data_IF_592421325149
#
_entry.id   IF_592421325149
#
_cell.length_a   1.000
_cell.length_b   1.000
_cell.length_c   1.000
_cell.angle_alpha   90.00
_cell.angle_beta   90.00
_cell.angle_gamma   90.00
#
_symmetry.space_group_name_H-M   'P 1'
#
loop_
_entity.id
_entity.type
_entity.pdbx_description
1 polymer ?
#
# COMPACT_ATOMS: atom_id res chain seq x y z
N UNK A 1 7.04 12.31 13.79
CA UNK A 1 6.06 11.68 15.22
C UNK A 1 5.12 12.10 14.71
N UNK A 2 4.06 13.30 14.22
CA UNK A 2 2.56 12.76 14.07
C UNK A 2 1.97 11.63 12.74
N UNK A 3 2.91 12.07 11.94
CA UNK A 3 2.48 10.67 10.76
C UNK A 3 2.79 8.98 11.57
N UNK A 4 3.41 8.91 12.22
CA UNK A 4 3.39 7.89 12.81
C UNK A 4 2.08 7.32 13.32
N UNK A 5 1.81 8.60 14.55
CA UNK A 5 0.62 8.47 15.19
C UNK A 5 -0.35 8.36 14.26
N UNK A 6 -0.64 8.87 13.23
CA UNK A 6 -1.52 8.38 12.11
C UNK A 6 -1.53 7.26 11.40
N UNK A 7 -0.55 6.69 11.16
CA UNK A 7 -0.31 5.12 11.42
C UNK A 7 -0.41 3.99 12.24
N UNK A 8 -0.26 4.69 13.31
CA UNK A 8 -1.19 3.87 14.52
C UNK A 8 -2.32 3.38 14.38
N UNK A 9 -3.30 4.78 14.08
CA UNK A 9 -4.10 5.21 14.36
C UNK A 9 -4.86 3.94 12.76
N UNK A 10 -4.09 4.20 11.73
CA UNK A 10 -4.85 2.84 10.29
C UNK A 10 -4.58 1.96 10.87
N UNK A 11 -3.18 0.97 11.32
CA UNK A 11 -3.05 -0.20 11.47
C UNK A 11 -3.37 -0.79 13.11
N UNK A 12 -4.04 -0.07 13.40
CA UNK A 12 -4.73 -0.26 15.03
C UNK A 12 -3.99 -0.50 16.16
N UNK A 13 -2.55 -0.46 15.78
CA UNK A 13 -1.93 -0.96 16.98
C UNK A 13 0.28 -0.35 16.83
N UNK A 14 0.60 -0.15 17.86
CA UNK A 14 1.94 0.36 17.69
C UNK A 14 2.67 -1.27 17.16
N UNK A 15 2.30 -2.25 17.57
CA UNK A 15 3.25 -3.39 17.14
C UNK A 15 2.82 -3.71 15.77
N UNK A 16 2.02 -3.35 14.96
CA UNK A 16 2.23 -3.30 13.59
C UNK A 16 2.95 -2.41 12.78
N UNK A 17 2.84 -0.82 13.35
CA UNK A 17 3.72 -0.02 12.63
C UNK A 17 5.07 -0.03 12.94
N UNK A 18 5.50 -0.81 14.00
CA UNK A 18 6.91 -1.22 14.76
C UNK A 18 7.19 -2.47 13.54
N UNK A 19 6.89 -3.58 13.41
CA UNK A 19 7.20 -4.12 12.17
C UNK A 19 6.94 -3.89 10.80
N UNK A 20 6.06 -3.30 10.82
CA UNK A 20 6.33 -1.96 9.23
C UNK A 20 7.53 -1.41 9.11
N UNK A 21 7.82 -0.70 10.18
CA UNK A 21 9.22 -0.13 10.13
C UNK A 21 10.52 -1.34 10.26
N UNK A 22 10.74 -2.49 10.46
CA UNK A 22 11.25 -3.20 11.27
C UNK A 22 12.35 -3.21 12.59
N UNK A 23 11.85 -2.43 13.24
CA UNK A 23 12.07 -2.44 14.83
C UNK A 23 11.02 -2.72 15.68
N UNK A 24 11.64 -2.78 16.98
CA UNK A 24 11.12 -3.11 18.07
C UNK A 24 9.92 -2.39 18.28
N UNK A 25 8.93 -3.01 18.95
CA UNK A 25 7.70 -1.95 19.46
C UNK A 25 8.45 -1.14 20.51
N UNK A 26 8.96 -1.57 21.63
CA UNK A 26 9.71 -0.45 22.32
C UNK A 26 10.62 0.50 21.47
N UNK A 27 11.42 0.25 20.90
CA UNK A 27 12.00 1.32 20.37
C UNK A 27 11.30 2.54 19.75
N UNK A 28 9.96 1.99 18.94
CA UNK A 28 8.93 2.83 18.18
C UNK A 28 8.38 3.53 19.43
N UNK A 29 8.07 3.16 20.76
CA UNK A 29 7.61 4.11 21.85
C UNK A 29 8.21 4.95 22.03
N UNK A 30 9.53 4.37 22.17
CA UNK A 30 10.57 5.62 22.86
C UNK A 30 10.85 6.73 22.21
N UNK A 31 11.11 6.31 20.73
CA UNK A 31 10.68 7.48 19.41
C UNK A 31 9.44 8.37 19.43
N UNK A 32 8.69 7.88 19.96
CA UNK A 32 7.26 8.20 19.97
C UNK A 32 7.20 9.37 20.77
N UNK A 33 7.92 8.92 22.19
CA UNK A 33 7.62 9.52 23.38
C UNK A 33 9.16 10.73 23.45
N UNK A 34 9.74 10.67 22.35
CA UNK A 34 11.14 11.74 22.63
C UNK A 34 12.24 11.35 23.23
N UNK A 35 12.27 9.94 23.40
CA UNK A 35 12.97 9.47 25.20
C UNK A 35 13.92 8.13 24.07
N UNK A 36 14.22 8.39 22.98
CA UNK A 36 15.13 7.34 22.44
C UNK A 36 16.93 7.89 22.22
N UNK A 37 17.36 7.23 23.18
CA UNK A 37 18.79 7.56 23.76
C UNK A 37 20.10 7.43 22.32
N UNK A 38 19.59 6.81 21.05
CA UNK A 38 20.46 6.33 20.40
C UNK A 38 20.42 7.24 19.28
N UNK A 39 21.15 6.83 18.05
CA UNK A 39 20.95 7.69 16.65
C UNK A 39 19.40 7.85 16.28
N UNK A 40 19.06 9.06 16.31
CA UNK A 40 17.44 9.41 16.44
C UNK A 40 17.61 9.68 14.82
N UNK A 41 18.58 10.27 13.99
CA UNK A 41 18.97 10.51 12.75
C UNK A 41 17.98 9.42 11.99
N UNK A 42 19.09 8.08 12.01
CA UNK A 42 19.21 6.98 11.83
C UNK A 42 17.51 6.46 11.93
N UNK A 43 16.85 6.65 12.64
CA UNK A 43 15.71 5.68 13.04
C UNK A 43 14.71 6.73 12.30
N UNK A 44 14.34 8.03 12.19
CA UNK A 44 13.69 8.79 12.11
C UNK A 44 13.84 8.43 10.05
N UNK A 45 15.16 8.37 9.42
CA UNK A 45 14.74 7.72 8.15
C UNK A 45 14.34 6.81 7.60
N UNK A 46 14.62 5.56 8.98
CA UNK A 46 13.96 4.46 8.39
C UNK A 46 12.27 4.44 8.62
N UNK A 47 12.16 4.77 9.82
CA UNK A 47 10.42 5.19 9.68
C UNK A 47 9.63 5.70 9.05
N UNK A 48 10.28 7.09 8.58
CA UNK A 48 10.37 7.93 7.27
C UNK A 48 9.96 6.78 5.91
N UNK A 49 10.77 6.39 5.52
CA UNK A 49 11.07 5.42 4.50
C UNK A 49 9.54 4.48 4.67
N UNK A 50 9.56 3.87 5.57
CA UNK A 50 8.69 2.45 6.04
C UNK A 50 7.29 3.00 5.90
N UNK A 51 7.45 4.20 6.65
CA UNK A 51 5.95 4.99 6.58
C UNK A 51 5.59 6.02 5.15
N UNK A 52 6.31 5.69 4.48
CA UNK A 52 6.04 6.19 3.04
C UNK A 52 6.54 8.13 3.19
N UNK A 53 6.51 8.32 4.46
CA UNK A 53 6.90 9.58 4.91
C UNK A 53 7.65 10.48 3.70
N UNK A 54 7.88 11.31 2.79
CA UNK A 54 8.82 12.20 2.30
C UNK A 54 8.37 13.35 2.71
N UNK A 55 9.80 14.32 3.27
CA UNK A 55 9.03 15.66 3.30
C UNK A 55 9.51 16.45 1.70
N UNK A 56 8.65 16.68 1.29
CA UNK A 56 8.48 17.43 0.13
C UNK A 56 7.62 19.42 0.36
N UNK A 57 8.49 19.68 -0.60
CA UNK A 57 8.13 20.89 -0.76
C UNK A 57 6.75 20.86 -1.51
N UNK A 58 6.09 19.96 -2.19
CA UNK A 58 4.89 19.93 -3.11
C UNK A 58 3.96 20.31 -2.29
N UNK A 59 2.93 20.96 -2.31
CA UNK A 59 1.50 20.84 -1.70
C UNK A 59 0.76 20.20 -2.92
N UNK A 60 -0.21 19.15 -2.15
CA UNK A 60 -1.08 18.70 -3.46
C UNK A 60 -2.15 19.75 -3.64
N UNK A 61 -2.54 19.92 -4.44
CA UNK A 61 -3.50 20.80 -4.57
C UNK A 61 -4.62 19.95 -5.21
N UNK A 62 -5.94 19.73 -4.51
CA UNK A 62 -6.80 19.23 -4.59
C UNK A 62 -8.03 19.56 -5.33
N UNK A 63 -8.04 20.98 -5.23
CA UNK A 63 -9.03 21.03 -6.72
C UNK A 63 -8.97 21.21 -7.75
N UNK A 64 -7.86 20.50 -8.73
CA UNK A 64 -7.75 20.49 -9.30
C UNK A 64 -8.57 19.27 -10.58
N UNK A 65 -8.54 19.45 -11.72
CA UNK A 65 -9.53 18.29 -12.02
C UNK A 65 -9.11 17.29 -11.84
N UNK A 66 -7.51 16.73 -12.27
CA UNK A 66 -7.13 15.68 -12.45
C UNK A 66 -7.05 14.54 -10.98
N UNK A 67 -7.16 15.94 -9.88
CA UNK A 67 -7.12 14.71 -8.87
C UNK A 67 -7.97 14.67 -8.25
N UNK A 68 -9.22 15.32 -8.72
CA UNK A 68 -10.89 14.85 -8.32
C UNK A 68 -11.25 13.93 -9.19
N UNK A 69 -10.61 13.67 -10.56
CA UNK A 69 -10.89 12.33 -10.78
C UNK A 69 -10.06 11.16 -10.62
N UNK A 70 -9.20 11.04 -9.89
CA UNK A 70 -8.54 9.84 -9.30
C UNK A 70 -9.42 9.46 -7.86
N UNK A 71 -9.84 11.00 -6.93
CA UNK A 71 -10.15 10.43 -5.62
C UNK A 71 -11.99 9.97 -6.22
N UNK A 72 -12.14 10.27 -7.14
CA UNK A 72 -13.46 10.23 -6.99
C UNK A 72 -13.74 8.50 -7.93
N UNK A 73 -12.82 8.00 -8.79
CA UNK A 73 -12.62 6.39 -8.86
C UNK A 73 -12.25 6.06 -7.92
N UNK A 74 -10.86 6.49 -6.95
CA UNK A 74 -10.58 5.40 -5.96
C UNK A 74 -12.11 5.41 -5.02
N UNK A 75 -12.63 6.39 -4.59
CA UNK A 75 -13.68 6.07 -3.76
C UNK A 75 -14.90 5.50 -4.17
N UNK A 76 -15.22 5.19 -5.16
CA UNK A 76 -16.14 4.00 -5.97
C UNK A 76 -15.35 2.79 -5.99
N UNK A 77 -14.26 2.51 -6.21
CA UNK A 77 -13.48 1.29 -6.05
C UNK A 77 -13.51 0.85 -4.74
N UNK A 78 -13.24 1.63 -3.39
CA UNK A 78 -13.30 1.54 -1.84
C UNK A 78 -14.71 1.23 -1.54
N UNK A 79 -15.58 2.01 -1.99
CA UNK A 79 -16.94 2.06 -1.54
C UNK A 79 -18.34 0.29 -1.98
N UNK A 80 -17.80 0.38 -3.17
CA UNK A 80 -18.63 -0.94 -3.69
C UNK A 80 -17.43 -1.89 -3.77
N UNK A 81 -16.57 -1.91 -3.68
CA UNK A 81 -15.62 -3.24 -4.19
C UNK A 81 -15.59 -3.12 -5.75
N UNK A 82 -15.13 -2.40 -6.27
CA UNK A 82 -15.24 -2.00 -8.12
C UNK A 82 -13.85 -2.29 -8.30
N UNK A 83 -13.95 -2.75 -9.28
CA UNK A 83 -12.51 -2.79 -10.13
C UNK A 83 -12.20 -1.67 -11.70
N UNK A 84 -11.36 -0.90 -11.69
CA UNK A 84 -11.14 0.43 -12.28
C UNK A 84 -10.20 0.40 -13.16
N UNK A 85 -9.90 1.18 -14.44
CA UNK A 85 -8.54 1.38 -14.54
C UNK A 85 -8.60 3.06 -15.19
N UNK A 86 -7.65 3.70 -14.57
CA UNK A 86 -7.37 4.92 -14.90
C UNK A 86 -6.15 5.29 -16.16
N UNK A 87 -6.61 5.36 -17.31
CA UNK A 87 -5.40 5.94 -17.98
C UNK A 87 -5.33 7.66 -18.43
N UNK A 88 -4.43 8.14 -18.49
CA UNK A 88 -4.15 9.32 -19.13
C UNK A 88 -2.96 9.45 -19.34
N UNK A 89 -2.53 10.55 -20.12
CA UNK A 89 -0.93 11.26 -20.22
C UNK A 89 -0.09 11.22 -19.04
N UNK A 90 1.11 11.25 -19.23
CA UNK A 90 2.00 11.33 -18.49
C UNK A 90 1.93 12.33 -18.19
N UNK A 91 2.51 12.86 -17.01
CA UNK A 91 2.47 13.92 -15.97
C UNK A 91 1.38 14.23 -15.43
N UNK A 92 -0.17 13.81 -15.81
CA UNK A 92 -0.88 13.95 -15.78
C UNK A 92 -1.19 14.64 -13.41
N UNK A 93 -0.29 13.80 -13.06
CA UNK A 93 -0.64 13.77 -11.61
C UNK A 93 -0.82 12.53 -11.07
N UNK A 94 -1.48 11.64 -11.74
CA UNK A 94 -2.12 9.85 -11.61
C UNK A 94 -1.43 9.65 -9.80
N UNK A 95 -0.02 9.20 -10.04
CA UNK A 95 0.88 8.58 -8.45
C UNK A 95 1.13 9.62 -7.48
N UNK A 96 1.06 11.35 -7.49
CA UNK A 96 1.03 11.50 -6.68
C UNK A 96 -0.57 12.00 -6.43
N UNK A 97 -1.64 11.84 -6.85
CA UNK A 97 -2.90 12.26 -6.30
C UNK A 97 -2.82 10.55 -5.57
N UNK A 98 -2.72 9.62 -6.04
CA UNK A 98 -2.78 8.12 -5.81
C UNK A 98 -1.44 7.92 -4.14
N UNK A 99 -0.46 8.79 -4.18
CA UNK A 99 0.24 9.15 -3.23
C UNK A 99 -0.54 9.76 -1.65
N UNK A 100 -0.83 11.11 -2.73
CA UNK A 100 -1.67 11.85 -1.33
C UNK A 100 -2.73 11.20 -0.69
N UNK A 101 -3.87 10.45 -1.52
CA UNK A 101 -5.00 9.47 -0.94
C UNK A 101 -4.16 8.59 0.12
N UNK A 102 -3.24 7.75 -0.35
CA UNK A 102 -2.94 6.86 0.46
C UNK A 102 -2.42 7.30 2.09
N UNK A 103 -1.46 8.60 2.26
CA UNK A 103 -1.15 9.18 3.28
C UNK A 103 -2.16 9.73 3.83
N UNK A 104 -3.27 10.25 2.97
CA UNK A 104 -4.17 10.68 4.04
C UNK A 104 -5.10 9.79 4.21
N UNK A 105 -5.58 8.77 3.78
CA UNK A 105 -6.61 7.39 4.37
C UNK A 105 -6.61 7.20 5.61
N UNK A 106 -6.90 7.55 6.69
CA UNK A 106 -6.58 6.76 7.85
C UNK A 106 -7.32 5.19 8.46
N UNK A 107 -8.10 4.94 7.47
CA UNK A 107 -8.51 3.19 7.18
C UNK A 107 -7.42 1.91 7.20
N UNK A 108 -6.33 2.20 6.97
CA UNK A 108 -5.26 1.49 7.01
C UNK A 108 -5.70 0.23 5.59
N UNK A 109 -6.77 0.15 4.83
CA UNK A 109 -7.32 -0.51 4.16
C UNK A 109 -6.83 -0.50 2.58
N UNK A 110 -5.70 0.05 2.47
CA UNK A 110 -5.12 0.60 1.05
C UNK A 110 -3.86 -0.10 1.22
N UNK A 111 -4.26 -0.97 -0.29
CA UNK A 111 -2.69 -1.99 -0.85
C UNK A 111 -1.83 -0.96 -1.59
N UNK A 112 -0.84 -0.24 -2.02
CA UNK A 112 -0.62 1.08 -2.90
C UNK A 112 0.99 0.31 -3.09
N UNK A 113 1.04 -0.07 -4.28
CA UNK A 113 1.96 -1.38 -5.34
C UNK A 113 2.15 -0.08 -6.43
N UNK A 114 3.32 -0.06 -6.97
CA UNK A 114 3.97 0.61 -7.96
C UNK A 114 4.66 -0.40 -8.85
N UNK A 115 4.23 -1.02 -10.00
CA UNK A 115 4.41 -1.84 -11.26
C UNK A 115 5.65 -1.73 -11.32
N UNK A 116 6.46 -2.61 -11.87
CA UNK A 116 8.03 -2.72 -12.71
C UNK A 116 7.50 -3.64 -13.81
N UNK A 117 8.46 -3.84 -14.77
CA UNK A 117 8.50 -5.56 -15.82
C UNK A 117 8.62 -6.45 -14.89
N UNK A 118 7.33 -6.88 -13.98
CA UNK A 118 7.12 -8.33 -13.24
C UNK A 118 6.39 -9.12 -14.30
N UNK A 119 7.18 -10.40 -14.12
CA UNK A 119 6.41 -11.58 -14.86
C UNK A 119 5.16 -12.16 -13.42
N UNK A 120 4.43 -12.85 -13.70
CA UNK A 120 3.72 -13.55 -12.45
C UNK A 120 4.32 -13.70 -11.47
N UNK A 121 5.02 -14.46 -11.23
CA UNK A 121 6.24 -14.42 -9.94
C UNK A 121 6.44 -13.59 -8.94
N UNK A 122 7.08 -12.53 -9.65
CA UNK A 122 7.55 -11.46 -9.13
C UNK A 122 6.81 -10.05 -8.79
N UNK A 123 5.44 -10.18 -9.20
CA UNK A 123 4.10 -9.50 -9.33
C UNK A 123 3.61 -10.31 -8.06
N UNK A 124 3.30 -11.30 -7.63
CA UNK A 124 3.00 -12.20 -6.68
C UNK A 124 3.75 -12.19 -5.31
N UNK A 125 4.82 -12.30 -5.54
CA UNK A 125 5.96 -11.82 -4.66
C UNK A 125 5.93 -10.79 -4.13
N UNK A 126 5.67 -9.73 -4.33
CA UNK A 126 5.90 -7.93 -4.50
C UNK A 126 4.43 -8.09 -3.44
N UNK A 127 3.46 -8.12 -4.23
CA UNK A 127 2.02 -8.23 -3.66
C UNK A 127 2.05 -8.50 -2.13
N UNK A 128 2.56 -9.96 -1.84
CA UNK A 128 2.37 -10.78 -0.83
C UNK A 128 3.26 -10.08 0.30
N UNK A 129 4.96 -9.50 -0.14
CA UNK A 129 5.56 -8.89 0.94
C UNK A 129 4.90 -7.30 0.66
N UNK A 130 4.10 -6.72 0.34
CA UNK A 130 2.68 -5.36 0.80
C UNK A 130 2.26 -6.00 1.92
N UNK A 131 1.37 -6.63 1.97
CA UNK A 131 0.10 -7.05 2.64
C UNK A 131 0.48 -8.24 3.99
N UNK A 132 2.14 -8.19 3.86
CA UNK A 132 2.22 -8.83 5.22
C UNK A 132 3.90 -8.49 5.27
N UNK A 133 4.70 -8.19 6.35
CA UNK A 133 6.02 -8.91 7.09
C UNK A 133 6.59 -10.01 6.96
N UNK A 134 5.84 -10.96 6.93
CA UNK A 134 5.96 -12.20 6.93
C UNK A 134 7.25 -12.48 5.57
N UNK A 135 8.57 -12.64 5.96
CA UNK A 135 9.20 -12.98 4.63
C UNK A 135 8.47 -14.74 4.18
N UNK A 136 8.67 -14.63 2.67
CA UNK A 136 8.35 -15.89 2.19
C UNK A 136 9.48 -17.12 2.85
N UNK A 137 9.32 -18.10 3.06
CA UNK A 137 10.00 -19.04 3.30
C UNK A 137 10.05 -20.12 2.17
N UNK A 138 11.36 -20.06 1.45
CA UNK A 138 11.37 -21.22 0.32
C UNK A 138 10.95 -20.57 -0.44
N UNK A 139 11.13 -21.47 -1.63
CA UNK A 139 10.54 -21.08 -3.07
C UNK A 139 9.25 -21.88 -3.01
N UNK A 140 8.15 -21.21 -3.70
CA UNK A 140 6.65 -20.86 -3.62
C UNK A 140 6.21 -20.77 -4.97
N UNK A 141 5.42 -21.72 -5.72
CA UNK A 141 4.47 -21.48 -6.86
C UNK A 141 3.87 -20.58 -7.28
N UNK A 142 3.61 -20.60 -8.57
CA UNK A 142 2.79 -18.84 -8.79
C UNK A 142 1.07 -19.17 -8.27
N UNK A 143 0.90 -20.23 -7.62
CA UNK A 143 -0.40 -21.12 -7.43
C UNK A 143 -0.49 -20.87 -5.64
N UNK A 144 0.77 -21.47 -5.05
CA UNK A 144 1.01 -21.47 -3.68
C UNK A 144 0.97 -19.88 -3.43
N UNK A 145 1.60 -18.55 -3.74
CA UNK A 145 1.71 -17.17 -4.17
C UNK A 145 0.47 -16.61 -4.07
N UNK A 146 -0.11 -17.41 -4.82
CA UNK A 146 -1.94 -16.44 -5.34
C UNK A 146 -2.45 -16.45 -4.26
N UNK A 147 -2.84 -18.30 -3.84
CA UNK A 147 -3.51 -18.31 -2.59
C UNK A 147 -3.57 -17.63 -0.82
N UNK A 148 -2.10 -17.41 -0.92
CA UNK A 148 -1.25 -16.98 0.14
C UNK A 148 -1.73 -14.92 0.14
N UNK A 149 -1.74 -14.60 -1.12
CA UNK A 149 -1.82 -13.07 -1.65
C UNK A 149 -3.77 -12.93 -1.21
N UNK A 150 -4.37 -13.82 -1.69
CA UNK A 150 -6.02 -13.65 -1.65
C UNK A 150 -6.57 -13.96 -0.25
N UNK A 151 -5.90 -14.98 0.50
CA UNK A 151 -6.20 -15.21 1.82
C UNK A 151 -5.77 -14.18 2.57
N UNK A 152 -4.64 -13.22 2.48
CA UNK A 152 -4.26 -12.13 3.38
C UNK A 152 -5.19 -10.78 2.66
N UNK A 153 -5.87 -10.67 1.91
CA UNK A 153 -6.70 -9.55 1.00
C UNK A 153 -7.76 -9.94 1.45
N UNK A 154 -8.66 -11.12 1.89
CA UNK A 154 -9.62 -11.41 2.37
C UNK A 154 -9.78 -11.43 3.48
N UNK A 155 -8.48 -11.61 4.15
CA UNK A 155 -8.47 -11.43 6.04
C UNK A 155 -8.67 -9.74 6.48
N UNK A 156 -8.24 -8.71 5.28
CA UNK A 156 -8.15 -7.41 5.48
C UNK A 156 -9.37 -7.00 6.30
N UNK A 157 -9.64 -6.17 6.97
CA UNK A 157 -11.08 -5.41 8.09
C UNK A 157 -11.25 -4.10 6.78
N UNK A 158 -12.66 -4.15 6.63
CA UNK A 158 -13.71 -3.05 5.93
C UNK A 158 -13.80 -3.38 4.30
N UNK A 159 -13.43 -2.20 4.19
CA UNK A 159 -13.14 -2.26 2.13
C UNK A 159 -11.91 -2.19 1.13
N UNK A 160 -11.10 -2.98 1.47
CA UNK A 160 -9.89 -2.98 1.44
C UNK A 160 -9.66 -2.21 -0.25
N UNK A 161 -8.86 -1.75 -0.46
CA UNK A 161 -8.27 -1.51 -2.25
C UNK A 161 -7.26 -1.84 -2.51
N UNK A 162 -6.80 -2.62 -3.21
CA UNK A 162 -5.85 -2.93 -3.98
C UNK A 162 -5.25 -1.55 -5.28
N UNK A 163 -4.58 -1.12 -4.94
CA UNK A 163 -4.06 -0.15 -5.91
C UNK A 163 -2.91 -0.58 -6.73
N UNK A 164 -2.81 -0.58 -8.39
CA UNK A 164 -1.34 -0.84 -8.77
C UNK A 164 -1.08 0.77 -9.83
N UNK A 165 0.08 1.31 -9.24
CA UNK A 165 0.30 2.20 -10.12
C UNK A 165 1.12 1.73 -11.45
N UNK A 166 0.90 2.28 -12.27
CA UNK A 166 1.89 1.87 -13.84
C UNK A 166 1.56 0.75 -14.05
N UNK A 167 0.46 0.01 -13.92
CA UNK A 167 0.21 -1.58 -14.22
C UNK A 167 0.30 -1.66 -15.62
N UNK A 168 0.40 -0.96 -16.57
CA UNK A 168 1.08 -1.02 -17.82
C UNK A 168 2.62 -1.53 -17.91
N UNK A 169 3.09 -1.65 -17.14
CA UNK A 169 4.05 -1.80 -17.07
C UNK A 169 4.46 -3.29 -16.63
N UNK A 170 3.81 -4.09 -16.27
CA UNK A 170 3.45 -5.57 -15.87
C UNK A 170 3.36 -6.47 -16.86
N UNK A 171 4.19 -7.24 -17.05
CA UNK A 171 4.01 -8.34 -18.33
C UNK A 171 2.72 -9.11 -18.33
N UNK A 172 2.25 -9.93 -19.59
CA UNK A 172 1.33 -10.67 -19.42
C UNK A 172 0.58 -11.45 -18.73
N UNK A 173 1.66 -12.24 -18.27
CA UNK A 173 1.33 -13.22 -17.00
C UNK A 173 1.17 -12.78 -16.08
N UNK A 174 1.37 -11.53 -15.34
CA UNK A 174 1.41 -11.01 -14.52
C UNK A 174 -0.07 -10.26 -14.27
N UNK A 175 -0.18 -9.47 -15.56
CA UNK A 175 -1.90 -9.29 -15.74
C UNK A 175 -3.07 -10.58 -15.47
N UNK A 176 -2.90 -11.48 -15.64
CA UNK A 176 -3.66 -12.40 -15.38
C UNK A 176 -3.85 -12.99 -14.62
N UNK A 177 -2.85 -12.86 -13.05
CA UNK A 177 -3.04 -13.17 -12.17
C UNK A 177 -4.05 -11.71 -11.44
N UNK A 178 -4.18 -11.15 -12.01
CA UNK A 178 -5.42 -10.36 -11.74
C UNK A 178 -6.95 -11.08 -11.59
N UNK A 179 -7.05 -11.73 -12.67
CA UNK A 179 -8.43 -12.75 -12.57
C UNK A 179 -9.05 -13.37 -11.74
N UNK A 180 -8.03 -14.13 -11.21
CA UNK A 180 -8.15 -15.16 -9.94
C UNK A 180 -8.69 -14.26 -8.68
N UNK A 181 -7.74 -13.33 -8.54
CA UNK A 181 -7.90 -12.14 -7.39
C UNK A 181 -9.07 -11.89 -7.57
N UNK A 182 -9.70 -10.98 -8.39
CA UNK A 182 -10.75 -11.19 -8.69
C UNK A 182 -11.70 -11.48 -7.85
N UNK A 183 -11.87 -12.64 -9.17
CA UNK A 183 -13.19 -13.54 -8.86
C UNK A 183 -12.75 -14.59 -7.36
N UNK A 184 -11.71 -14.73 -6.81
CA UNK A 184 -11.92 -14.72 -5.29
C UNK A 184 -11.67 -13.44 -3.89
N UNK A 185 -11.85 -12.45 -4.46
CA UNK A 185 -12.06 -10.78 -3.62
C UNK A 185 -13.34 -10.70 -3.96
N UNK A 186 -14.27 -11.12 -4.86
CA UNK A 186 -15.49 -10.02 -5.32
C UNK A 186 -15.86 -9.86 -4.27
N UNK A 187 -16.71 -8.72 -4.32
CA UNK A 187 -17.84 -7.70 -3.53
C UNK A 187 -16.33 -6.90 -1.93
N UNK A 188 -15.57 -8.02 -2.02
CA UNK A 188 -14.68 -7.38 -1.32
C UNK A 188 -13.35 -6.78 -1.03
N UNK A 189 -12.55 -6.69 -2.17
CA UNK A 189 -11.55 -6.03 -2.50
C UNK A 189 -12.00 -5.18 -3.96
N UNK A 190 -11.96 -3.59 -3.42
CA UNK A 190 -11.31 -2.77 -4.93
C UNK A 190 -10.36 -2.50 -5.42
N UNK A 191 -10.34 -2.87 -6.22
CA UNK A 191 -9.00 -2.30 -7.67
C UNK A 191 -8.88 -1.17 -8.60
#
# INVERSE_FOLDING_TARGET
MKHAHDWITRLGSQARVADRCGISTAALSLWLGGKYGADTASLDKKIAKALGYKESDWVTVENVKNFKTVKFVFDQCKEISMWMAISSNAGSGKTRSLEHIFNTDLSGSIVLIQAEEWAAHQFLERLHGKLTSTPLKGYMTNNELLDKVIALLNEMDGHPILVIDEADKLKPSALRQLIPIYNRTEEHLGC
#
